data_IF_188006389991
#
_entry.id   IF_188006389991
#
_cell.length_a   1.000
_cell.length_b   1.000
_cell.length_c   1.000
_cell.angle_alpha   90.00
_cell.angle_beta   90.00
_cell.angle_gamma   90.00
#
_symmetry.space_group_name_H-M   'P 1'
#
loop_
_entity.id
_entity.type
_entity.pdbx_description
1 polymer ?
#
# COMPACT_ATOMS: atom_id res chain seq x y z
N UNK A 1 1.93 9.19 27.03
CA UNK A 1 0.85 8.10 27.23
C UNK A 1 1.35 7.25 26.21
N UNK A 2 1.45 6.14 26.28
CA UNK A 2 1.56 4.99 25.55
C UNK A 2 0.11 4.57 25.37
N UNK A 3 -0.38 4.30 23.95
CA UNK A 3 -1.86 4.06 23.96
C UNK A 3 -1.54 2.76 23.61
N UNK A 4 -1.31 1.65 24.60
CA UNK A 4 -1.55 -0.03 24.69
C UNK A 4 -2.25 -0.23 23.61
N UNK A 5 -1.80 -0.62 21.87
CA UNK A 5 -2.87 -0.93 20.35
C UNK A 5 -2.73 -2.50 21.66
N UNK A 6 -3.86 -2.75 22.23
CA UNK A 6 -3.98 -4.35 22.26
C UNK A 6 -4.92 -5.02 20.85
N UNK A 7 -4.83 -5.95 20.78
CA UNK A 7 -5.55 -7.41 19.47
C UNK A 7 -7.12 -6.05 19.27
N UNK A 8 -6.50 -5.75 17.83
CA UNK A 8 -8.16 -4.81 17.38
C UNK A 8 -8.46 -5.62 16.58
N UNK A 9 -8.31 -7.17 16.42
CA UNK A 9 -8.97 -7.98 15.55
C UNK A 9 -10.53 -8.67 15.48
N UNK A 10 -11.33 -8.05 16.31
CA UNK A 10 -13.05 -8.47 15.78
C UNK A 10 -13.99 -7.64 16.74
N UNK A 11 -14.39 -6.75 16.54
CA UNK A 11 -15.34 -6.37 16.73
C UNK A 11 -15.72 -4.73 15.70
N UNK A 12 -17.10 -5.07 15.55
CA UNK A 12 -17.86 -3.62 14.64
C UNK A 12 -18.00 -2.59 15.58
N UNK A 13 -17.73 -2.94 16.86
CA UNK A 13 -17.47 -1.72 17.78
C UNK A 13 -16.66 -0.90 17.88
N UNK A 14 -15.16 -1.75 17.23
CA UNK A 14 -13.75 -0.76 17.56
C UNK A 14 -13.58 -0.07 16.39
N UNK A 15 -14.50 -0.16 14.79
CA UNK A 15 -14.09 0.18 13.76
C UNK A 15 -15.03 2.03 13.52
N UNK A 16 -16.32 1.44 14.57
CA UNK A 16 -17.28 3.13 14.87
C UNK A 16 -15.89 3.70 15.52
N UNK A 17 -15.64 3.44 17.04
CA UNK A 17 -14.76 4.32 17.80
C UNK A 17 -13.64 4.88 17.16
N UNK A 18 -13.03 4.20 16.05
CA UNK A 18 -12.13 4.34 15.69
C UNK A 18 -12.27 5.57 14.71
N UNK A 19 -13.41 5.21 13.90
CA UNK A 19 -14.21 6.53 13.01
C UNK A 19 -14.46 7.32 13.69
N UNK A 20 -15.24 7.59 14.77
CA UNK A 20 -14.97 8.68 15.65
C UNK A 20 -14.12 9.20 16.41
N UNK A 21 -12.90 8.62 16.41
CA UNK A 21 -12.00 9.33 16.93
C UNK A 21 -10.86 10.15 16.14
N UNK A 22 -11.51 9.68 15.03
CA UNK A 22 -10.93 10.19 13.34
C UNK A 22 -11.82 11.71 13.28
N UNK A 23 -13.12 11.30 13.43
CA UNK A 23 -13.96 12.51 13.12
C UNK A 23 -13.87 13.77 13.95
N UNK A 24 -13.10 13.46 14.69
CA UNK A 24 -12.62 14.45 15.87
C UNK A 24 -12.12 15.61 14.78
N UNK A 25 -11.12 15.29 13.99
CA UNK A 25 -10.46 16.14 13.68
C UNK A 25 -11.38 17.41 12.78
N UNK A 26 -12.17 17.10 12.44
CA UNK A 26 -13.25 18.00 11.59
C UNK A 26 -14.51 18.83 12.66
N UNK A 27 -13.89 18.70 13.90
CA UNK A 27 -14.63 19.28 14.70
C UNK A 27 -13.81 20.60 15.37
N UNK A 28 -14.49 21.92 15.03
CA UNK A 28 -14.28 22.95 15.02
C UNK A 28 -14.03 23.35 16.81
N UNK A 29 -14.92 22.58 17.49
CA UNK A 29 -14.83 23.08 18.86
C UNK A 29 -13.30 22.37 19.42
N UNK A 30 -12.35 22.00 19.23
CA UNK A 30 -11.47 21.05 19.15
C UNK A 30 -10.12 21.91 18.11
N UNK A 31 -10.48 22.43 16.87
CA UNK A 31 -9.78 22.96 16.05
C UNK A 31 -9.98 24.14 15.72
N UNK A 32 -10.33 24.70 15.95
CA UNK A 32 -11.12 26.32 16.14
C UNK A 32 -10.70 27.26 14.44
N UNK A 33 -9.64 26.81 14.58
CA UNK A 33 -8.95 27.37 13.28
C UNK A 33 -8.91 26.62 11.90
N UNK A 34 -9.88 25.29 12.28
CA UNK A 34 -10.39 24.55 10.62
C UNK A 34 -10.87 25.43 9.64
N UNK A 35 -10.40 25.80 8.38
CA UNK A 35 -10.91 26.26 7.21
C UNK A 35 -11.78 25.44 6.35
N UNK A 36 -10.94 24.46 6.27
CA UNK A 36 -10.69 23.38 5.05
C UNK A 36 -11.47 21.99 5.63
N UNK A 37 -12.41 21.26 5.27
CA UNK A 37 -12.26 19.40 5.93
C UNK A 37 -12.53 18.98 4.00
N UNK A 38 -11.28 17.51 4.60
CA UNK A 38 -11.12 17.37 3.15
C UNK A 38 -11.33 15.79 3.53
N UNK A 39 -12.42 15.29 2.79
CA UNK A 39 -13.20 13.85 2.75
C UNK A 39 -12.90 12.93 1.77
N UNK A 40 -12.60 12.11 2.24
CA UNK A 40 -12.75 10.72 0.76
C UNK A 40 -14.61 10.21 1.10
N UNK A 41 -15.35 10.15 0.24
CA UNK A 41 -16.47 10.01 0.15
C UNK A 41 -16.76 8.71 -0.75
N UNK A 42 -15.21 8.04 -0.83
CA UNK A 42 -15.73 6.21 -1.66
C UNK A 42 -15.16 5.86 -0.20
N UNK A 43 -15.48 6.22 1.36
CA UNK A 43 -14.91 5.70 2.42
C UNK A 43 -16.60 5.40 2.49
N UNK A 44 -16.43 4.37 3.74
CA UNK A 44 -18.16 4.19 4.83
C UNK A 44 -18.31 4.83 5.65
N UNK A 45 -17.09 5.46 6.15
CA UNK A 45 -17.31 6.29 7.42
C UNK A 45 -17.35 7.91 7.19
N UNK A 46 -17.37 8.20 6.10
CA UNK A 46 -17.34 9.88 5.25
C UNK A 46 -18.43 10.47 5.60
N UNK A 47 -19.50 9.95 6.08
CA UNK A 47 -20.59 10.46 6.52
C UNK A 47 -20.58 10.87 7.77
N UNK A 48 -19.76 9.88 8.80
CA UNK A 48 -19.51 10.09 10.57
C UNK A 48 -18.67 10.98 10.28
N UNK A 49 -17.51 11.68 9.38
CA UNK A 49 -16.74 12.86 9.51
C UNK A 49 -17.22 14.40 8.77
N UNK A 50 -18.20 13.97 8.06
CA UNK A 50 -18.96 15.18 8.10
C UNK A 50 -20.04 15.74 8.61
N UNK A 51 -20.52 14.75 9.40
CA UNK A 51 -21.27 15.32 10.51
C UNK A 51 -20.55 15.98 11.46
N UNK A 52 -19.85 15.69 11.56
CA UNK A 52 -18.63 16.67 12.45
C UNK A 52 -18.46 17.55 12.48
N UNK A 53 -18.40 18.42 11.00
CA UNK A 53 -18.24 19.98 10.68
C UNK A 53 -19.06 20.26 11.46
N UNK A 54 -19.17 20.65 12.31
CA UNK A 54 -20.38 21.51 13.19
C UNK A 54 -19.94 23.33 12.89
N UNK A 55 -19.65 23.48 11.84
CA UNK A 55 -19.38 25.08 11.56
C UNK A 55 -19.81 25.42 10.25
N UNK A 56 -20.38 26.61 10.06
CA UNK A 56 -20.82 26.27 8.46
C UNK A 56 -19.49 27.50 8.00
N UNK A 57 -18.66 27.65 8.97
CA UNK A 57 -17.34 28.63 8.82
C UNK A 57 -16.32 27.50 7.67
N UNK A 58 -16.70 26.22 7.87
CA UNK A 58 -15.82 25.24 7.52
C UNK A 58 -16.07 24.94 6.02
N UNK A 59 -15.48 24.81 5.31
CA UNK A 59 -15.39 24.13 3.78
C UNK A 59 -15.47 22.98 3.32
N UNK A 60 -16.32 22.44 3.56
CA UNK A 60 -16.22 20.56 3.01
C UNK A 60 -16.17 20.35 1.39
N UNK A 61 -14.62 19.61 1.35
CA UNK A 61 -13.86 19.45 0.20
C UNK A 61 -13.72 17.83 0.15
N UNK A 62 -15.26 17.20 -0.87
CA UNK A 62 -15.08 16.22 -0.72
C UNK A 62 -14.09 15.63 -2.12
N UNK A 63 -13.63 14.41 -2.07
CA UNK A 63 -12.48 13.70 -2.96
C UNK A 63 -12.98 12.05 -3.15
N UNK A 64 -13.26 12.09 -4.62
CA UNK A 64 -13.45 10.67 -5.26
C UNK A 64 -12.94 9.99 -5.82
N UNK A 65 -12.39 8.85 -6.31
CA UNK A 65 -12.27 8.19 -7.34
C UNK A 65 -13.56 7.30 -8.51
N UNK A 66 -14.70 7.28 -7.51
CA UNK A 66 -15.85 6.81 -8.03
C UNK A 66 -17.22 7.69 -8.62
N UNK A 67 -17.40 9.01 -7.44
CA UNK A 67 -18.16 9.96 -7.60
C UNK A 67 -18.22 11.03 -8.15
N UNK A 68 -18.52 11.43 -9.27
CA UNK A 68 -18.32 12.73 -10.17
C UNK A 68 -18.87 14.23 -9.22
N UNK A 69 -19.62 13.79 -8.37
CA UNK A 69 -20.21 15.03 -7.53
C UNK A 69 -19.38 15.56 -6.68
N UNK A 70 -18.36 14.79 -6.15
CA UNK A 70 -17.27 15.84 -5.58
C UNK A 70 -15.95 16.69 -6.23
N UNK A 71 -16.11 17.58 -4.93
CA UNK A 71 -15.55 18.91 -5.68
C UNK A 71 -14.17 18.18 -6.04
N UNK A 72 -13.62 17.29 -5.98
CA UNK A 72 -11.87 16.62 -6.29
C UNK A 72 -12.44 14.97 -6.70
N UNK A 73 -12.63 15.04 -7.74
CA UNK A 73 -12.94 13.85 -8.34
C UNK A 73 -12.10 13.54 -9.75
N UNK A 74 -11.80 12.21 -9.62
CA UNK A 74 -10.77 11.88 -10.76
C UNK A 74 -11.53 11.14 -12.38
N UNK A 75 -11.49 12.10 -12.68
CA UNK A 75 -12.22 12.11 -14.57
C UNK A 75 -11.81 10.67 -15.17
N UNK A 76 -10.31 10.77 -15.09
CA UNK A 76 -10.04 9.69 -16.01
C UNK A 76 -8.53 9.09 -15.30
N UNK A 77 -8.30 7.63 -14.95
CA UNK A 77 -6.91 6.89 -14.40
C UNK A 77 -6.69 6.10 -15.34
N UNK A 78 -5.31 6.57 -15.96
CA UNK A 78 -4.71 5.47 -16.26
C UNK A 78 -3.43 4.63 -16.38
N UNK A 79 -3.48 3.75 -15.54
CA UNK A 79 -2.46 2.96 -14.97
C UNK A 79 -1.34 2.89 -16.04
N UNK A 80 0.53 2.84 -15.81
CA UNK A 80 1.38 2.41 -16.33
C UNK A 80 2.43 2.04 -15.71
N UNK A 81 3.45 1.02 -16.02
CA UNK A 81 4.40 0.85 -15.11
C UNK A 81 5.48 1.85 -14.58
N UNK A 82 5.47 2.90 -14.99
CA UNK A 82 5.78 4.49 -15.16
C UNK A 82 5.22 5.22 -13.99
N UNK A 83 3.68 4.93 -13.76
CA UNK A 83 2.78 5.41 -13.04
C UNK A 83 1.32 5.54 -13.29
N UNK A 84 0.85 6.66 -13.09
CA UNK A 84 -0.61 6.93 -13.18
C UNK A 84 -1.03 8.40 -14.38
N UNK A 85 -1.43 8.65 -15.45
CA UNK A 85 -1.77 9.38 -16.11
C UNK A 85 -3.15 10.05 -15.55
N UNK A 86 -3.91 11.58 -14.88
CA UNK A 86 -5.17 11.57 -14.60
C UNK A 86 -5.31 13.18 -14.53
N UNK A 87 -7.34 12.88 -14.94
CA UNK A 87 -7.44 13.97 -15.27
C UNK A 87 -8.45 14.24 -14.32
N UNK A 88 -8.34 15.44 -13.64
CA UNK A 88 -8.91 15.91 -12.11
C UNK A 88 -10.05 17.09 -12.47
N UNK A 89 -11.19 16.75 -12.14
CA UNK A 89 -11.87 17.92 -11.91
C UNK A 89 -12.14 18.89 -10.31
N UNK A 90 -11.44 19.61 -10.67
CA UNK A 90 -11.45 20.54 -9.41
C UNK A 90 -12.50 21.33 -9.22
N UNK A 91 -12.91 22.51 -8.01
CA UNK A 91 -13.27 23.78 -8.23
C UNK A 91 -12.77 24.90 -8.62
N UNK A 92 -11.77 24.84 -9.12
CA UNK A 92 -10.63 25.77 -10.21
C UNK A 92 -10.33 25.35 -11.47
N UNK A 93 -10.97 24.46 -11.63
CA UNK A 93 -11.31 23.68 -12.95
C UNK A 93 -10.64 22.36 -13.25
N UNK A 94 -10.30 22.14 -14.47
CA UNK A 94 -9.87 20.71 -14.73
C UNK A 94 -8.48 20.84 -15.15
N UNK A 95 -7.62 19.87 -14.28
CA UNK A 95 -6.19 19.82 -14.32
C UNK A 95 -5.62 18.17 -15.03
N UNK A 96 -5.04 18.13 -16.03
CA UNK A 96 -4.18 16.84 -16.12
C UNK A 96 -3.21 16.72 -15.71
N UNK A 97 -2.30 15.40 -15.50
CA UNK A 97 -0.98 14.96 -14.50
C UNK A 97 -0.98 14.07 -14.83
N UNK A 98 0.80 13.73 -14.74
CA UNK A 98 1.10 12.95 -14.30
C UNK A 98 1.82 11.94 -13.27
N UNK A 99 1.43 10.94 -12.78
CA UNK A 99 2.08 10.85 -11.13
C UNK A 99 2.86 9.27 -11.01
N UNK A 100 4.30 9.89 -10.92
CA UNK A 100 4.95 8.28 -10.56
C UNK A 100 4.14 7.85 -9.34
N UNK A 101 3.40 7.73 -8.60
CA UNK A 101 3.31 6.92 -7.21
C UNK A 101 2.18 5.91 -8.21
N UNK A 102 2.36 4.87 -7.76
CA UNK A 102 1.55 3.21 -8.13
C UNK A 102 0.56 3.15 -7.39
N UNK A 103 -0.73 2.71 -7.96
CA UNK A 103 -1.84 1.86 -7.23
C UNK A 103 -3.29 3.02 -6.76
N UNK A 104 -3.75 2.64 -7.35
CA UNK A 104 -5.06 2.82 -6.68
C UNK A 104 -5.75 4.05 -5.70
N UNK A 105 -4.70 3.62 -4.65
CA UNK A 105 -4.88 3.92 -3.40
C UNK A 105 -4.18 5.18 -3.08
N UNK A 106 -2.99 5.17 -3.70
CA UNK A 106 -1.82 6.52 -4.08
C UNK A 106 -2.59 7.48 -4.60
N UNK A 107 -3.42 7.28 -6.21
CA UNK A 107 -4.62 8.06 -6.65
C UNK A 107 -5.42 8.79 -5.36
N UNK A 108 -6.00 8.08 -4.58
CA UNK A 108 -6.88 8.53 -3.69
C UNK A 108 -6.47 9.47 -2.87
N UNK A 109 -5.02 8.71 -2.18
CA UNK A 109 -4.28 9.92 -1.37
C UNK A 109 -3.23 10.97 -2.07
N UNK A 110 -3.06 11.08 -3.82
CA UNK A 110 -2.94 11.97 -4.44
C UNK A 110 -4.12 13.14 -4.73
N UNK A 111 -5.38 12.63 -4.33
CA UNK A 111 -6.59 13.84 -4.77
C UNK A 111 -6.43 14.11 -3.47
N UNK A 112 -6.46 14.01 -2.05
CA UNK A 112 -6.42 14.97 -0.50
C UNK A 112 -5.41 15.45 -0.41
N UNK A 113 -3.76 15.23 -1.10
CA UNK A 113 -3.20 15.87 -1.25
C UNK A 113 -2.99 17.13 -1.78
N UNK A 114 -3.74 17.33 -3.59
CA UNK A 114 -3.81 18.39 -3.88
C UNK A 114 -5.26 18.92 -3.26
N UNK A 115 -6.19 18.34 -3.12
CA UNK A 115 -6.92 19.29 -2.64
C UNK A 115 -7.09 20.28 -1.25
N UNK A 116 -6.00 19.61 -0.60
CA UNK A 116 -5.49 20.26 0.79
C UNK A 116 -4.40 20.97 0.56
N UNK A 117 -3.61 20.89 -0.75
CA UNK A 117 -2.23 22.59 -1.24
C UNK A 117 -3.26 22.95 -2.06
N UNK A 118 -4.25 22.90 -2.85
CA UNK A 118 -4.87 23.52 -3.15
C UNK A 118 -5.70 24.43 -1.77
N UNK A 119 -6.21 24.17 -0.86
CA UNK A 119 -6.81 25.04 0.47
C UNK A 119 -6.17 25.85 0.75
N UNK A 120 -4.87 25.30 0.78
CA UNK A 120 -3.68 26.24 0.95
C UNK A 120 -3.00 27.63 0.17
N UNK A 121 -3.87 27.79 -0.96
CA UNK A 121 -3.56 28.40 -2.21
C UNK A 121 -3.21 28.35 -3.59
N UNK A 122 -2.68 27.13 -3.44
CA UNK A 122 -1.51 26.41 -4.15
C UNK A 122 -2.43 26.59 -5.52
N UNK A 123 -2.22 26.94 -6.92
CA UNK A 123 -2.38 27.32 -8.24
C UNK A 123 -2.52 25.49 -8.81
N UNK A 124 -3.30 25.47 -9.52
CA UNK A 124 -3.18 24.25 -10.18
C UNK A 124 -2.35 23.82 -11.69
N UNK A 125 -1.43 24.92 -11.67
CA UNK A 125 -0.49 24.69 -12.81
C UNK A 125 0.74 24.95 -11.61
N UNK A 126 0.64 25.12 -10.38
CA UNK A 126 2.03 24.76 -9.55
C UNK A 126 1.84 23.22 -8.93
N UNK A 127 0.51 23.04 -9.08
CA UNK A 127 0.11 21.35 -8.70
C UNK A 127 0.70 20.89 -10.02
N UNK A 128 0.30 20.64 -11.07
CA UNK A 128 0.51 20.03 -12.08
C UNK A 128 2.53 19.97 -12.22
N UNK A 129 3.04 20.87 -12.09
CA UNK A 129 4.48 20.98 -11.60
C UNK A 129 4.96 20.36 -11.08
N UNK A 130 4.70 20.06 -9.82
CA UNK A 130 4.63 19.53 -8.43
C UNK A 130 4.77 18.27 -8.75
N UNK A 131 3.41 17.48 -8.69
CA UNK A 131 2.77 16.04 -8.98
C UNK A 131 4.43 15.34 -9.45
N UNK A 132 4.50 15.53 -10.90
CA UNK A 132 5.83 14.47 -11.62
C UNK A 132 6.77 14.16 -10.86
N UNK A 133 6.85 15.37 -9.99
CA UNK A 133 8.47 15.11 -9.09
C UNK A 133 8.37 14.65 -7.93
N UNK A 134 6.75 14.09 -6.62
CA UNK A 134 6.88 13.45 -6.34
C UNK A 134 7.46 12.02 -5.88
N UNK A 135 8.26 11.57 -4.62
CA UNK A 135 8.62 10.25 -4.50
C UNK A 135 7.39 9.84 -3.69
N UNK A 136 7.07 8.31 -3.59
CA UNK A 136 6.54 7.57 -2.69
C UNK A 136 7.25 7.76 -1.03
N UNK A 137 6.48 7.14 -0.24
CA UNK A 137 6.91 6.99 0.98
C UNK A 137 7.47 5.62 0.87
N UNK A 138 8.99 5.55 1.72
CA UNK A 138 10.08 4.56 1.90
C UNK A 138 9.26 3.52 2.06
N UNK A 139 8.95 1.93 1.68
CA UNK A 139 8.76 1.19 2.05
C UNK A 139 7.20 1.02 1.84
N UNK A 140 6.83 1.84 1.14
CA UNK A 140 4.70 1.97 0.60
C UNK A 140 4.87 2.23 -0.53
N UNK A 141 4.62 0.69 -1.21
CA UNK A 141 4.59 0.87 -3.11
C UNK A 141 5.75 1.76 -3.08
N UNK A 142 6.89 1.30 -2.88
CA UNK A 142 8.28 1.81 -3.39
C UNK A 142 9.10 1.17 -4.88
N UNK A 143 9.05 1.84 -5.14
CA UNK A 143 9.87 1.41 -6.46
C UNK A 143 10.89 1.57 -6.74
N UNK A 144 11.47 0.00 -6.71
CA UNK A 144 13.13 0.02 -7.07
C UNK A 144 13.54 0.40 -8.05
N UNK A 145 14.43 1.23 -8.45
CA UNK A 145 14.61 1.42 -9.83
C UNK A 145 15.84 0.60 -10.15
N UNK A 146 15.30 0.30 -11.71
CA UNK A 146 15.96 -0.99 -12.59
C UNK A 146 15.63 -0.24 -14.41
N UNK A 147 15.93 -1.41 -15.19
CA UNK A 147 16.16 -0.78 -16.69
C UNK A 147 14.88 -2.50 -16.86
N UNK A 148 14.52 -2.85 -16.63
CA UNK A 148 13.78 -4.35 -16.78
C UNK A 148 12.75 -4.79 -15.69
N UNK A 149 11.03 -4.97 -15.87
CA UNK A 149 10.96 -4.96 -15.06
C UNK A 149 9.81 -4.16 -13.78
N UNK A 150 9.42 -4.25 -13.14
CA UNK A 150 8.90 -3.31 -12.36
C UNK A 150 8.80 -4.19 -10.93
N UNK A 151 10.03 -3.61 -9.76
CA UNK A 151 10.23 -4.24 -8.25
C UNK A 151 10.00 -3.28 -7.15
N UNK A 152 8.81 -3.42 -6.71
CA UNK A 152 7.87 -2.72 -5.82
C UNK A 152 8.64 -3.24 -4.33
N UNK A 153 8.96 -2.61 -3.45
CA UNK A 153 8.78 -3.01 -1.85
C UNK A 153 7.89 -2.48 -1.07
N UNK A 154 7.19 -2.78 -0.29
CA UNK A 154 5.83 -2.53 0.64
C UNK A 154 5.29 -3.26 1.69
N UNK A 155 5.10 -2.70 2.99
CA UNK A 155 4.89 -2.70 4.22
C UNK A 155 3.91 -3.74 4.31
N UNK A 156 2.99 -3.95 3.25
CA UNK A 156 2.07 -5.00 3.54
C UNK A 156 1.85 -5.99 4.42
N UNK A 157 1.65 -6.59 4.85
CA UNK A 157 1.84 -7.74 6.27
C UNK A 157 0.81 -7.84 7.16
N UNK A 158 -0.80 -7.82 6.50
CA UNK A 158 -1.74 -8.16 6.70
C UNK A 158 -2.27 -8.91 5.61
N UNK A 159 -3.99 -10.09 5.66
CA UNK A 159 -4.17 -10.50 4.55
C UNK A 159 -4.73 -8.97 3.54
N UNK A 160 -5.65 -8.12 4.18
CA UNK A 160 -6.55 -7.01 3.49
C UNK A 160 -5.62 -6.12 3.28
N UNK A 161 -4.22 -5.92 3.68
CA UNK A 161 -3.77 -4.86 2.91
C UNK A 161 -2.82 -5.54 1.64
N UNK A 162 -2.03 -7.22 1.86
CA UNK A 162 -2.00 -7.68 0.69
C UNK A 162 -2.46 -8.06 -0.26
N UNK A 163 -3.96 -7.85 -0.24
CA UNK A 163 -4.78 -8.09 -1.29
C UNK A 163 -4.94 -6.61 -2.13
N UNK A 164 -5.06 -5.43 -1.01
CA UNK A 164 -5.26 -4.29 -1.56
C UNK A 164 -3.89 -4.04 -2.77
N UNK A 165 -2.69 -4.23 -2.09
CA UNK A 165 -1.65 -4.11 -3.11
C UNK A 165 -1.70 -4.02 -4.08
N UNK A 166 -1.76 -5.89 -4.39
CA UNK A 166 -1.72 -6.58 -5.20
C UNK A 166 -3.37 -6.30 -6.55
N UNK A 167 -4.35 -5.95 -5.92
CA UNK A 167 -4.93 -5.65 -6.44
C UNK A 167 -5.08 -4.30 -7.46
N UNK A 168 -4.39 -3.29 -6.58
CA UNK A 168 -4.03 -2.08 -6.59
C UNK A 168 -3.15 -1.93 -8.00
N UNK A 169 -1.82 -2.86 -8.02
CA UNK A 169 -1.33 -2.90 -9.23
C UNK A 169 -1.29 -3.97 -10.23
N UNK A 170 -2.47 -4.50 -10.46
CA UNK A 170 -3.26 -5.36 -11.56
C UNK A 170 -2.86 -4.82 -12.25
N UNK A 171 -4.09 -3.40 -12.53
CA UNK A 171 -4.06 -2.49 -13.82
C UNK A 171 -2.87 -2.11 -14.48
N UNK A 172 -1.62 -2.35 -13.68
CA UNK A 172 -0.41 -1.69 -13.77
C UNK A 172 0.61 -2.82 -15.07
N UNK A 173 -0.05 -4.00 -14.23
CA UNK A 173 0.72 -5.20 -14.98
C UNK A 173 0.46 -6.19 -16.28
N UNK A 174 1.37 -5.66 -17.35
CA UNK A 174 0.80 -6.03 -18.64
C UNK A 174 1.64 -8.18 -18.35
N UNK A 175 2.48 -8.39 -17.57
CA UNK A 175 3.30 -9.69 -17.54
C UNK A 175 2.68 -10.02 -16.52
N UNK A 176 3.14 -11.00 -15.72
CA UNK A 176 3.00 -11.83 -14.59
C UNK A 176 3.06 -11.04 -13.30
N UNK A 177 1.82 -11.19 -12.23
CA UNK A 177 2.35 -10.42 -11.19
C UNK A 177 3.07 -10.84 -9.97
N UNK A 178 4.01 -10.85 -9.65
CA UNK A 178 5.06 -11.93 -8.27
C UNK A 178 4.08 -11.29 -7.01
N UNK A 179 4.27 -12.45 -5.93
CA UNK A 179 4.14 -11.81 -4.95
C UNK A 179 4.95 -12.60 -4.29
N UNK A 180 6.19 -12.02 -3.41
CA UNK A 180 7.24 -12.07 -2.04
C UNK A 180 6.88 -11.59 -1.12
N UNK A 181 6.63 -12.71 -0.17
CA UNK A 181 6.45 -12.26 1.00
C UNK A 181 6.81 -13.45 2.57
N UNK A 182 6.63 -12.92 3.52
CA UNK A 182 6.93 -13.77 5.03
C UNK A 182 5.25 -13.59 5.65
N UNK A 183 5.67 -14.05 6.81
CA UNK A 183 4.90 -14.06 8.20
C UNK A 183 5.42 -13.83 9.36
N UNK A 184 5.53 -12.85 10.11
CA UNK A 184 6.17 -12.68 11.51
C UNK A 184 6.19 -13.71 12.25
N UNK A 185 7.14 -14.29 13.18
CA UNK A 185 7.00 -15.35 14.36
C UNK A 185 6.53 -14.00 15.37
N UNK A 186 6.65 -14.92 16.48
CA UNK A 186 5.29 -14.74 17.86
C UNK A 186 4.37 -13.43 17.45
N UNK A 187 3.52 -14.11 16.67
CA UNK A 187 2.50 -13.11 16.10
C UNK A 187 1.24 -13.77 15.47
N UNK A 188 -0.21 -13.44 15.18
CA UNK A 188 -1.34 -14.26 14.70
C UNK A 188 -1.24 -15.11 14.04
N UNK A 189 -1.08 -16.49 14.72
CA UNK A 189 -0.93 -17.60 13.62
C UNK A 189 -2.07 -17.65 12.85
N UNK A 190 -3.35 -17.60 12.99
CA UNK A 190 -4.62 -17.55 11.95
C UNK A 190 -4.27 -16.90 10.99
N UNK A 191 -3.55 -15.85 11.03
CA UNK A 191 -3.57 -15.16 10.08
C UNK A 191 -1.85 -15.56 8.44
N UNK A 192 -1.42 -16.36 8.97
CA UNK A 192 -0.76 -16.62 8.21
C UNK A 192 -1.44 -17.80 6.96
N UNK A 193 -2.31 -18.71 6.71
CA UNK A 193 -2.74 -19.04 5.69
C UNK A 193 -3.54 -18.12 4.87
N UNK A 194 -4.18 -17.27 5.74
CA UNK A 194 -5.15 -16.04 5.07
C UNK A 194 -4.37 -15.48 4.23
N UNK A 195 -2.81 -15.00 4.47
CA UNK A 195 -2.07 -14.02 3.51
C UNK A 195 -1.40 -15.16 2.29
N UNK A 196 -1.27 -16.14 2.32
CA UNK A 196 -0.91 -16.79 1.52
C UNK A 196 -2.11 -16.98 0.50
N UNK A 197 -3.27 -17.41 0.98
CA UNK A 197 -5.00 -17.47 -0.06
C UNK A 197 -4.39 -16.32 -0.37
N UNK A 198 -4.82 -14.89 -0.05
CA UNK A 198 -5.05 -13.56 -0.60
C UNK A 198 -3.86 -13.81 -1.92
N UNK A 199 -2.41 -14.00 -1.31
CA UNK A 199 -1.61 -13.98 -2.81
C UNK A 199 -2.25 -15.15 -4.04
N UNK A 200 -2.55 -16.08 -3.87
CA UNK A 200 -2.70 -16.98 -4.40
C UNK A 200 -3.93 -16.93 -5.48
N UNK A 201 -4.52 -16.42 -4.59
CA UNK A 201 -6.08 -15.63 -5.53
C UNK A 201 -5.57 -14.75 -6.65
N UNK A 202 -4.90 -13.55 -6.02
CA UNK A 202 -4.48 -12.23 -7.14
C UNK A 202 -3.00 -12.85 -7.93
N UNK A 203 -2.02 -13.05 -6.93
CA UNK A 203 -1.30 -13.30 -7.85
C UNK A 203 -0.73 -14.40 -9.02
N UNK A 204 0.21 -14.24 -10.22
CA UNK A 204 0.41 -14.93 -11.24
C UNK A 204 1.43 -15.79 -10.62
N UNK A 205 2.43 -15.30 -9.65
CA UNK A 205 3.16 -16.56 -8.34
C UNK A 205 3.46 -15.72 -7.71
N UNK A 206 3.92 -16.44 -6.85
CA UNK A 206 4.41 -16.45 -5.11
C UNK A 206 5.07 -16.87 -4.54
N UNK A 207 6.25 -16.55 -4.11
CA UNK A 207 7.12 -16.92 -3.04
C UNK A 207 6.65 -16.70 -1.94
N UNK A 208 6.82 -18.16 -1.23
CA UNK A 208 6.65 -17.89 0.03
C UNK A 208 8.29 -17.62 1.50
N UNK A 209 8.37 -16.83 1.97
CA UNK A 209 9.80 -17.25 2.45
C UNK A 209 9.28 -16.36 4.40
N UNK A 210 10.42 -15.91 4.64
CA UNK A 210 10.93 -16.07 6.09
C UNK A 210 10.61 -13.82 6.00
N UNK A 211 9.70 -13.20 7.02
CA UNK A 211 9.93 -12.41 7.54
C UNK A 211 11.01 -12.03 8.90
N UNK A 212 10.42 -11.74 9.77
CA UNK A 212 11.30 -12.03 10.93
C UNK A 212 10.70 -13.13 11.91
N UNK A 213 11.27 -13.99 11.80
CA UNK A 213 10.96 -15.38 12.34
C UNK A 213 11.14 -15.37 13.82
N UNK A 214 11.93 -14.04 14.61
CA UNK A 214 11.48 -13.62 16.23
C UNK A 214 12.22 -15.15 16.56
N UNK A 215 11.12 -15.71 18.06
CA UNK A 215 11.69 -16.82 18.47
C UNK A 215 11.42 -18.07 17.74
N UNK A 216 10.66 -18.42 16.82
CA UNK A 216 9.95 -19.41 16.15
C UNK A 216 11.01 -19.63 15.00
N UNK A 217 10.52 -21.30 14.67
CA UNK A 217 11.33 -21.74 13.27
C UNK A 217 10.64 -21.30 11.84
N UNK A 218 11.84 -20.70 11.50
CA UNK A 218 10.98 -20.25 10.19
C UNK A 218 10.45 -21.17 9.34
N UNK A 219 10.92 -22.07 8.76
CA UNK A 219 9.82 -23.46 8.64
C UNK A 219 8.30 -23.89 9.19
N UNK A 220 8.35 -23.56 10.08
CA UNK A 220 7.00 -24.02 11.08
C UNK A 220 5.98 -22.61 10.40
N UNK A 221 6.58 -21.34 10.35
CA UNK A 221 5.74 -20.16 10.14
C UNK A 221 5.32 -20.55 8.83
N UNK A 222 6.12 -21.09 7.54
CA UNK A 222 6.15 -21.31 6.39
C UNK A 222 4.90 -22.57 6.27
N UNK A 223 4.74 -23.41 6.80
CA UNK A 223 3.99 -24.48 7.01
C UNK A 223 2.84 -24.07 7.35
N UNK A 224 2.53 -23.69 8.55
CA UNK A 224 1.67 -22.59 9.20
C UNK A 224 0.66 -21.84 7.37
N UNK A 225 2.00 -21.04 6.83
CA UNK A 225 1.12 -20.31 5.35
C UNK A 225 0.87 -21.31 4.13
N UNK A 226 1.55 -22.40 4.55
CA UNK A 226 0.74 -23.57 3.35
C UNK A 226 -0.41 -24.00 3.83
N UNK A 227 -1.06 -24.32 5.14
CA UNK A 227 -2.00 -24.71 6.16
C UNK A 227 -3.34 -24.26 5.03
N UNK A 228 -3.95 -25.35 4.02
CA UNK A 228 -4.84 -24.99 3.60
C UNK A 228 -4.84 -24.85 2.22
N UNK A 229 -3.84 -25.05 1.38
CA UNK A 229 -3.25 -24.64 -0.09
C UNK A 229 -4.14 -26.17 -0.77
N UNK A 230 -4.77 -26.31 -1.42
CA UNK A 230 -5.15 -26.76 -2.60
C UNK A 230 -3.22 -27.32 -3.70
N UNK A 231 -3.56 -28.36 -4.06
CA UNK A 231 -2.57 -29.17 -4.35
C UNK A 231 -2.03 -28.09 -6.09
N UNK A 232 -2.78 -27.78 -6.22
CA UNK A 232 -2.61 -26.59 -7.84
C UNK A 232 -2.10 -25.22 -7.00
N UNK A 233 -2.67 -24.98 -5.48
CA UNK A 233 -1.70 -23.89 -4.95
C UNK A 233 -0.62 -24.05 -4.69
N UNK A 234 -0.19 -25.07 -4.42
CA UNK A 234 1.03 -26.06 -4.25
C UNK A 234 1.94 -25.39 -5.30
N UNK A 235 1.20 -25.97 -6.53
CA UNK A 235 2.21 -25.90 -7.48
C UNK A 235 2.51 -24.41 -8.08
N UNK A 236 1.81 -24.05 -7.94
CA UNK A 236 1.88 -21.86 -8.00
C UNK A 236 2.69 -21.14 -6.74
N UNK A 237 3.20 -22.18 -6.16
CA UNK A 237 3.52 -21.10 -4.55
C UNK A 237 5.13 -22.01 -4.41
N UNK A 238 5.85 -21.11 -4.87
CA UNK A 238 7.88 -21.51 -4.34
C UNK A 238 7.86 -21.14 -2.89
N UNK A 239 8.39 -22.32 -2.01
CA UNK A 239 8.67 -22.21 -0.90
C UNK A 239 10.09 -21.67 -0.71
N UNK A 240 10.70 -20.49 -0.25
CA UNK A 240 11.92 -20.65 -0.23
C UNK A 240 12.49 -19.67 1.19
N UNK A 241 13.02 -20.59 2.55
CA UNK A 241 13.06 -19.71 4.03
C UNK A 241 13.99 -19.01 3.96
N UNK A 242 14.95 -18.78 2.80
CA UNK A 242 16.23 -17.58 3.05
C UNK A 242 15.20 -16.32 2.50
N UNK A 243 14.81 -15.22 3.04
CA UNK A 243 14.43 -14.19 2.18
C UNK A 243 15.41 -13.83 1.31
N UNK A 244 16.60 -13.48 1.21
CA UNK A 244 17.71 -12.75 0.47
C UNK A 244 17.41 -13.61 -1.56
N UNK A 245 17.37 -15.21 -0.90
CA UNK A 245 17.52 -16.36 -1.87
C UNK A 245 16.27 -15.91 -2.49
N UNK A 246 15.01 -15.72 -2.14
CA UNK A 246 13.48 -15.47 -2.44
C UNK A 246 13.36 -14.36 -3.74
N UNK A 247 14.15 -13.29 -3.10
CA UNK A 247 14.17 -12.46 -4.19
C UNK A 247 15.12 -12.44 -5.20
N UNK A 248 16.25 -12.91 -4.66
CA UNK A 248 16.72 -13.04 -5.98
C UNK A 248 16.56 -13.58 -7.14
N UNK A 249 15.87 -14.96 -6.61
CA UNK A 249 15.30 -15.55 -7.60
C UNK A 249 13.78 -15.04 -8.41
N UNK A 250 13.10 -14.43 -7.85
CA UNK A 250 12.09 -13.46 -8.36
C UNK A 250 12.68 -12.45 -9.31
N UNK A 251 14.25 -11.70 -9.02
CA UNK A 251 14.62 -10.56 -9.93
C UNK A 251 15.37 -11.69 -10.64
N UNK A 252 16.10 -12.64 -10.91
CA UNK A 252 16.45 -13.58 -12.03
C UNK A 252 15.38 -13.70 -12.69
N UNK A 253 14.20 -14.29 -12.23
CA UNK A 253 13.23 -15.40 -13.16
C UNK A 253 12.17 -14.04 -13.80
N UNK A 254 11.42 -12.87 -13.09
CA UNK A 254 10.88 -12.48 -13.61
C UNK A 254 11.19 -11.27 -15.17
N UNK A 255 10.09 -11.53 -16.00
CA UNK A 255 10.19 -10.68 -17.06
C UNK A 255 10.04 -9.30 -17.42
N UNK A 256 10.46 -8.46 -18.57
CA UNK A 256 10.08 -6.86 -18.51
C UNK A 256 8.98 -6.37 -18.27
N UNK A 257 8.15 -7.18 -18.33
CA UNK A 257 6.60 -6.43 -18.08
C UNK A 257 6.23 -7.18 -16.93
N UNK A 258 6.94 -7.77 -15.81
CA UNK A 258 6.42 -8.38 -15.17
C UNK A 258 6.12 -7.26 -14.01
N UNK A 259 5.75 -7.15 -12.93
CA UNK A 259 5.58 -6.43 -11.69
C UNK A 259 5.94 -7.63 -10.54
N UNK A 260 6.96 -7.51 -9.40
CA UNK A 260 7.41 -8.19 -8.54
C UNK A 260 7.42 -7.85 -7.29
N UNK A 261 6.59 -7.97 -6.07
CA UNK A 261 6.31 -7.10 -5.05
C UNK A 261 6.77 -7.90 -4.23
N UNK A 262 7.33 -7.29 -3.30
CA UNK A 262 8.38 -7.91 -2.11
C UNK A 262 7.51 -7.32 -0.59
N UNK A 263 6.81 -7.75 -0.18
CA UNK A 263 5.84 -7.52 0.48
C UNK A 263 6.23 -7.88 2.33
N UNK A 264 5.78 -7.49 3.30
CA UNK A 264 6.10 -7.42 4.77
C UNK A 264 6.66 -6.17 5.23
N UNK A 265 8.26 -6.01 5.27
CA UNK A 265 9.27 -4.94 5.64
C UNK A 265 8.96 -3.89 5.26
N UNK A 266 8.54 -3.63 4.25
CA UNK A 266 8.64 -2.26 4.03
C UNK A 266 10.04 -1.42 3.93
N UNK A 267 9.75 -0.43 4.99
CA UNK A 267 10.55 0.12 5.51
C UNK A 267 11.73 -0.38 6.78
N UNK A 268 11.54 -1.53 6.69
CA UNK A 268 12.55 -2.11 7.80
C UNK A 268 13.43 -2.50 7.72
N UNK A 269 14.12 -2.39 8.16
CA UNK A 269 16.05 -2.15 7.47
C UNK A 269 16.83 -3.25 7.98
N UNK A 270 16.12 -4.18 8.91
CA UNK A 270 16.58 -5.48 9.72
C UNK A 270 15.88 -6.86 10.03
N UNK A 271 16.20 -8.12 9.60
CA UNK A 271 15.76 -9.15 10.29
C UNK A 271 15.94 -9.50 11.47
N UNK A 272 14.77 -10.25 12.51
CA UNK A 272 15.03 -10.35 13.67
C UNK A 272 14.99 -12.30 13.82
N UNK A 273 15.87 -12.25 14.17
CA UNK A 273 16.35 -14.37 14.72
C UNK A 273 16.77 -14.38 15.77
N UNK A 274 15.67 -15.30 16.54
CA UNK A 274 16.11 -15.44 17.76
C UNK A 274 16.77 -14.38 18.55
N UNK A 275 15.79 -13.00 18.52
CA UNK A 275 16.06 -11.86 19.54
C UNK A 275 17.40 -10.86 19.12
N UNK A 276 18.09 -11.50 17.91
CA UNK A 276 18.93 -10.54 17.59
C UNK A 276 18.21 -9.84 15.74
N UNK A 277 18.76 -8.83 16.37
CA UNK A 277 18.88 -7.76 14.85
C UNK A 277 20.17 -8.22 13.95
N UNK A 278 19.65 -8.26 12.59
CA UNK A 278 20.31 -8.80 11.17
C UNK A 278 19.95 -7.76 10.42
N UNK A 279 21.13 -6.93 9.68
CA UNK A 279 20.73 -5.69 8.88
C UNK A 279 20.17 -6.45 7.45
N UNK A 280 19.23 -6.01 7.13
CA UNK A 280 18.37 -6.29 6.00
C UNK A 280 17.32 -5.58 5.53
N UNK A 281 17.73 -5.45 4.16
CA UNK A 281 16.90 -4.26 3.80
C UNK A 281 15.94 -4.36 2.59
N UNK A 282 14.80 -4.90 2.22
CA UNK A 282 14.71 -5.49 0.95
C UNK A 282 14.86 -4.84 -0.20
N UNK A 283 15.07 -3.51 -0.11
CA UNK A 283 15.42 -2.16 -1.00
C UNK A 283 16.60 -2.19 -1.59
N UNK A 284 17.87 -2.92 -0.72
CA UNK A 284 19.02 -3.06 -1.07
C UNK A 284 19.41 -4.60 -1.03
N UNK A 285 18.89 -5.17 -0.69
CA UNK A 285 18.83 -6.45 -2.11
C UNK A 285 18.22 -6.62 -2.97
N UNK A 286 17.27 -5.68 -3.11
CA UNK A 286 16.58 -5.80 -4.78
C UNK A 286 17.58 -5.23 -5.72
N UNK A 287 18.16 -3.94 -5.23
CA UNK A 287 19.07 -3.28 -6.15
C UNK A 287 20.31 -4.20 -6.32
N UNK A 288 21.00 -4.74 -5.12
CA UNK A 288 22.10 -6.06 -5.37
C UNK A 288 21.51 -6.99 -6.34
N UNK A 289 20.48 -7.61 -6.81
CA UNK A 289 20.17 -8.55 -6.99
C UNK A 289 20.41 -8.33 -8.67
N UNK A 290 19.59 -7.00 -8.93
CA UNK A 290 19.28 -6.30 -10.07
C UNK A 290 20.57 -5.83 -10.51
N UNK A 291 21.74 -5.67 -9.93
CA UNK A 291 23.00 -5.48 -10.48
C UNK A 291 23.49 -6.55 -11.07
N UNK A 292 23.54 -7.40 -10.38
CA UNK A 292 23.88 -8.92 -10.39
C UNK A 292 23.02 -9.47 -11.60
N UNK A 293 22.18 -9.30 -12.05
CA UNK A 293 21.26 -9.65 -13.28
C UNK A 293 21.26 -8.86 -14.49
N UNK A 294 21.52 -8.16 -14.15
CA UNK A 294 21.80 -7.34 -15.44
C UNK A 294 20.38 -6.23 -15.67
N UNK A 295 19.75 -6.21 -14.71
CA UNK A 295 18.50 -5.86 -14.88
C UNK A 295 18.18 -4.08 -14.61
#
# INVERSE_FOLDING_TARGET
YEINIGDWSSDVCSSDLYANAKARLFNSQFFPELTHAIINVDDEFAKVMIDQVASNEVTVWRYSLTNPEAEFFAKSIKPSLEGVELVIATPMGEITLVSPLLGRFNVANLLASIAAAAAMGMSLSALANAVPKLKGAVGRMDKVACTKGCFIVDYAHTPDALEQVLTSLKPHCEGALWAVFGCGGDRDKGKRPLMAQAALRLADKVILTADNPRTENPNAILKDMQAGMSCEQHEKAEIEPDRKSAIEYAVQNAKPNDIVVIAGKGHETYQEINGVRYDFDDRVVVSEALAKFGK
#
